data_IF_029016366273
#
_entry.id   IF_029016366273
#
_cell.length_a   1.000
_cell.length_b   1.000
_cell.length_c   1.000
_cell.angle_alpha   90.00
_cell.angle_beta   90.00
_cell.angle_gamma   90.00
#
_symmetry.space_group_name_H-M   'P 1'
#
loop_
_entity.id
_entity.type
_entity.pdbx_description
1 polymer ?
#
# COMPACT_ATOMS: atom_id res chain seq x y z
N UNK A 1 33.78 -0.41 -5.87
CA UNK A 1 33.52 -1.61 -7.05
C UNK A 1 31.90 -1.70 -7.72
N UNK A 2 32.50 -1.42 -9.15
CA UNK A 2 31.73 -1.55 -10.09
C UNK A 2 30.55 -2.48 -10.78
N UNK A 3 29.48 -3.02 -10.70
CA UNK A 3 29.40 -4.79 -11.22
C UNK A 3 28.17 -4.15 -12.09
N UNK A 4 28.66 -4.03 -13.38
CA UNK A 4 27.28 -3.69 -14.35
C UNK A 4 26.60 -4.24 -14.43
N UNK A 5 26.40 -6.32 -14.22
CA UNK A 5 25.76 -7.27 -14.98
C UNK A 5 24.94 -7.72 -13.73
N UNK A 6 25.03 -7.06 -12.20
CA UNK A 6 24.78 -7.76 -11.21
C UNK A 6 23.20 -8.07 -10.91
N UNK A 7 22.92 -8.66 -11.45
CA UNK A 7 21.35 -9.72 -11.46
C UNK A 7 20.99 -10.43 -10.18
N UNK A 8 21.95 -10.69 -8.89
CA UNK A 8 21.68 -11.34 -7.56
C UNK A 8 22.13 -10.19 -6.27
N UNK A 9 21.72 -9.46 -5.98
CA UNK A 9 22.40 -8.86 -4.47
C UNK A 9 21.71 -9.14 -3.42
N UNK A 10 23.00 -10.27 -2.02
CA UNK A 10 22.58 -10.52 -1.04
C UNK A 10 23.19 -9.99 -0.04
N UNK A 11 22.59 -8.91 0.47
CA UNK A 11 23.57 -8.24 2.09
C UNK A 11 23.08 -8.70 3.27
N UNK A 12 23.68 -9.21 3.77
CA UNK A 12 23.63 -9.82 5.29
C UNK A 12 24.64 -9.47 6.48
N UNK A 13 23.81 -8.99 7.34
CA UNK A 13 24.68 -8.29 8.67
C UNK A 13 25.67 -7.81 8.30
N UNK A 14 25.86 -6.43 7.38
CA UNK A 14 26.31 -5.35 6.89
C UNK A 14 26.06 -4.07 7.86
N UNK A 15 27.22 -3.53 8.43
CA UNK A 15 27.18 -2.41 8.79
C UNK A 15 27.02 -1.22 8.10
N UNK A 16 26.00 -0.90 6.87
CA UNK A 16 25.64 0.26 5.74
C UNK A 16 24.50 1.15 6.26
N UNK A 17 24.67 2.20 6.02
CA UNK A 17 23.82 3.28 6.03
C UNK A 17 23.61 3.51 4.23
N UNK A 18 23.93 3.06 3.21
CA UNK A 18 23.61 3.65 2.10
C UNK A 18 23.96 2.37 0.98
N UNK A 19 23.08 1.88 0.24
CA UNK A 19 23.28 0.62 -0.85
C UNK A 19 24.03 1.39 -2.21
N UNK A 20 23.24 2.60 -2.77
CA UNK A 20 23.30 2.91 -3.67
C UNK A 20 23.93 4.47 -3.90
N UNK A 21 24.99 4.85 -4.89
CA UNK A 21 25.49 6.06 -4.95
C UNK A 21 25.00 7.18 -5.62
N UNK A 22 24.67 8.01 -5.77
CA UNK A 22 23.82 9.56 -5.85
C UNK A 22 24.43 9.46 -7.01
N UNK A 23 25.20 9.05 -8.14
CA UNK A 23 25.60 9.83 -9.39
C UNK A 23 25.68 8.78 -10.97
N UNK A 24 25.21 7.21 -10.22
CA UNK A 24 25.08 6.44 -11.00
C UNK A 24 24.78 5.09 -10.56
N UNK A 25 24.21 4.41 -10.40
CA UNK A 25 24.23 2.63 -10.10
C UNK A 25 24.33 1.93 -11.51
N UNK A 26 25.34 1.87 -12.48
CA UNK A 26 24.92 1.19 -13.59
C UNK A 26 24.30 -0.24 -13.82
N UNK A 27 24.66 -0.90 -12.71
CA UNK A 27 24.22 -2.27 -11.88
C UNK A 27 22.59 -2.90 -11.72
N UNK A 28 21.87 -1.42 -10.93
CA UNK A 28 20.70 -1.15 -10.62
C UNK A 28 19.52 -1.16 -11.55
N UNK A 29 19.77 -1.45 -13.08
CA UNK A 29 19.28 -1.94 -14.36
C UNK A 29 19.17 -3.35 -14.28
N UNK A 30 20.35 -4.13 -14.16
CA UNK A 30 20.12 -5.58 -14.25
C UNK A 30 19.89 -6.09 -12.84
N UNK A 31 19.67 -5.67 -12.14
CA UNK A 31 19.52 -6.25 -10.59
C UNK A 31 17.30 -6.86 -10.81
N UNK A 32 17.76 -8.08 -10.85
CA UNK A 32 16.91 -9.30 -10.96
C UNK A 32 16.15 -9.36 -9.42
N UNK A 33 17.46 -9.47 -8.39
CA UNK A 33 16.73 -10.24 -6.91
C UNK A 33 17.80 -9.32 -6.01
N UNK A 34 17.08 -9.18 -5.09
CA UNK A 34 17.56 -7.74 -4.10
C UNK A 34 16.87 -8.81 -2.75
N UNK A 35 17.99 -9.03 -1.92
CA UNK A 35 17.87 -9.56 -0.54
C UNK A 35 18.43 -8.55 0.80
N UNK A 36 18.26 -8.13 1.25
CA UNK A 36 18.72 -7.44 2.48
C UNK A 36 18.28 -8.00 3.47
N UNK A 37 19.36 -8.79 4.57
CA UNK A 37 18.86 -8.78 5.68
C UNK A 37 20.02 -8.41 7.14
N UNK A 38 19.46 -7.89 8.46
CA UNK A 38 20.64 -7.69 9.72
C UNK A 38 21.23 -6.63 9.11
N UNK A 39 21.24 -5.63 8.15
CA UNK A 39 21.77 -4.70 7.71
C UNK A 39 20.98 -3.00 9.16
N UNK A 40 21.17 -3.25 9.93
CA UNK A 40 20.35 -2.87 10.93
C UNK A 40 20.44 -0.91 10.57
N UNK A 41 21.31 -0.87 9.95
CA UNK A 41 21.84 1.08 10.10
C UNK A 41 21.40 1.48 9.20
N UNK A 42 20.75 0.79 8.16
CA UNK A 42 20.13 0.97 6.89
C UNK A 42 18.78 1.82 7.58
N UNK A 43 18.85 2.83 7.05
CA UNK A 43 17.21 3.85 7.03
C UNK A 43 16.49 3.54 5.49
N UNK A 44 17.11 3.36 4.78
CA UNK A 44 16.32 3.17 2.91
C UNK A 44 16.93 2.63 1.97
N UNK A 45 16.23 1.87 1.53
CA UNK A 45 16.96 0.87 0.35
C UNK A 45 17.08 1.91 -0.80
N UNK A 46 15.88 2.63 -1.38
CA UNK A 46 16.29 3.55 -2.61
C UNK A 46 16.08 4.89 -2.38
N UNK A 47 16.50 5.55 -3.37
CA UNK A 47 16.17 7.21 -3.81
C UNK A 47 15.22 7.00 -4.80
N UNK A 48 14.12 7.57 -4.69
CA UNK A 48 13.09 7.54 -5.23
C UNK A 48 13.36 8.25 -7.30
N UNK A 49 14.13 8.72 -7.58
CA UNK A 49 14.82 8.99 -8.67
C UNK A 49 15.44 7.46 -9.36
N UNK A 50 16.02 6.73 -8.26
CA UNK A 50 16.53 5.27 -8.73
C UNK A 50 15.70 4.20 -9.41
N UNK A 51 14.35 4.25 -8.77
CA UNK A 51 13.54 3.52 -8.97
C UNK A 51 13.11 3.43 -10.45
N UNK A 52 13.23 4.08 -10.99
CA UNK A 52 13.14 4.02 -12.93
C UNK A 52 13.59 3.27 -13.54
N UNK A 53 14.92 2.91 -12.76
CA UNK A 53 16.28 2.30 -12.98
C UNK A 53 15.83 0.74 -13.11
N UNK A 54 15.18 0.72 -11.89
CA UNK A 54 14.80 -0.75 -11.31
C UNK A 54 14.01 -1.47 -11.89
N UNK A 55 13.67 -1.58 -13.58
CA UNK A 55 13.00 -2.45 -14.65
C UNK A 55 13.44 -3.98 -14.38
N UNK A 56 14.50 -4.39 -14.11
CA UNK A 56 14.31 -6.21 -14.10
C UNK A 56 14.16 -6.37 -12.77
N UNK A 57 13.96 -5.83 -11.69
CA UNK A 57 13.77 -6.38 -10.19
C UNK A 57 12.55 -6.86 -9.70
N UNK A 58 12.40 -8.29 -9.76
CA UNK A 58 11.67 -9.30 -9.67
C UNK A 58 11.47 -9.75 -8.53
N UNK A 59 12.42 -9.97 -7.66
CA UNK A 59 12.15 -10.16 -6.18
C UNK A 59 12.87 -9.28 -5.03
N UNK A 60 12.58 -9.04 -4.16
CA UNK A 60 12.83 -7.70 -3.35
C UNK A 60 12.26 -8.60 -1.96
N UNK A 61 12.82 -9.12 -1.04
CA UNK A 61 13.38 -9.10 0.50
C UNK A 61 14.02 -8.57 1.36
N UNK A 62 13.63 -7.77 2.34
CA UNK A 62 14.06 -7.38 3.58
C UNK A 62 14.13 -7.55 5.05
N UNK A 63 14.40 -8.04 5.64
CA UNK A 63 14.65 -9.07 7.03
C UNK A 63 15.38 -8.44 8.02
N UNK A 64 14.75 -8.03 8.78
CA UNK A 64 15.53 -7.64 10.44
C UNK A 64 16.51 -6.31 9.90
N UNK A 65 15.69 -5.69 9.58
CA UNK A 65 16.63 -4.27 9.52
C UNK A 65 16.05 -2.90 10.58
N UNK A 66 16.52 -3.03 11.63
CA UNK A 66 16.03 -2.09 13.07
C UNK A 66 15.31 -0.79 12.76
N UNK A 67 16.49 -0.19 11.73
CA UNK A 67 16.71 1.82 11.11
C UNK A 67 15.83 1.58 10.26
N UNK A 68 15.40 0.41 9.60
CA UNK A 68 14.35 0.66 7.86
C UNK A 68 12.96 1.23 8.37
N UNK A 69 12.93 2.90 7.71
CA UNK A 69 12.03 4.02 8.06
C UNK A 69 11.12 3.78 6.26
N UNK A 70 11.65 3.87 5.62
CA UNK A 70 11.18 3.26 4.01
C UNK A 70 11.64 2.86 3.51
N UNK A 71 11.19 1.77 2.30
CA UNK A 71 12.11 1.22 1.20
C UNK A 71 12.24 2.21 0.50
N UNK A 72 11.63 3.11 -0.20
CA UNK A 72 11.96 3.85 -1.14
C UNK A 72 11.55 5.19 -0.30
N UNK A 73 13.00 6.14 -0.66
CA UNK A 73 12.72 7.68 -0.22
C UNK A 73 12.83 8.54 -1.07
N UNK A 74 11.78 9.34 -0.97
CA UNK A 74 11.28 10.71 -1.39
C UNK A 74 12.46 12.04 -0.98
N UNK A 75 13.09 12.41 -1.72
CA UNK A 75 14.14 13.82 -0.85
C UNK A 75 13.58 15.00 -1.32
N UNK A 76 12.31 15.25 -1.91
CA UNK A 76 11.29 16.70 -1.66
C UNK A 76 12.26 17.17 -2.80
N UNK A 77 13.24 16.79 -3.92
CA UNK A 77 14.07 17.44 -4.61
C UNK A 77 13.43 17.73 -5.75
N UNK A 78 12.39 16.42 -6.04
CA UNK A 78 11.30 16.27 -7.56
C UNK A 78 10.45 17.52 -7.83
N UNK A 79 11.19 18.30 -8.47
CA UNK A 79 10.32 19.55 -9.50
C UNK A 79 9.62 18.49 -10.00
N UNK A 80 8.14 18.89 -10.30
CA UNK A 80 7.04 18.08 -10.68
C UNK A 80 7.30 18.70 -12.14
N UNK A 81 8.37 18.56 -12.94
CA UNK A 81 8.91 18.75 -14.17
C UNK A 81 9.58 18.16 -15.03
N UNK A 82 8.96 16.37 -14.86
CA UNK A 82 9.33 16.11 -16.40
C UNK A 82 7.87 15.22 -16.39
N UNK A 83 7.27 14.86 -17.31
CA UNK A 83 6.18 13.93 -18.03
C UNK A 83 5.65 12.96 -17.50
N UNK A 84 4.13 12.62 -18.16
CA UNK A 84 3.53 11.63 -17.39
C UNK A 84 4.06 10.01 -17.60
N UNK A 85 4.02 9.37 -17.04
CA UNK A 85 4.13 7.71 -17.06
C UNK A 85 5.90 7.46 -16.10
N UNK A 86 5.67 7.15 -14.61
CA UNK A 86 6.83 7.06 -14.12
C UNK A 86 6.33 6.32 -13.57
N UNK A 87 6.50 4.70 -14.29
CA UNK A 87 5.94 3.16 -13.14
C UNK A 87 7.23 3.07 -12.90
N UNK A 88 7.46 2.74 -11.71
CA UNK A 88 8.12 1.85 -10.80
C UNK A 88 8.16 1.09 -10.37
N UNK A 89 9.06 -0.04 -10.34
CA UNK A 89 8.59 -1.35 -10.01
C UNK A 89 7.67 -2.49 -10.78
N UNK A 90 7.57 -2.23 -12.20
CA UNK A 90 6.55 -2.86 -13.33
C UNK A 90 7.06 -4.20 -13.20
N UNK A 91 8.18 -5.25 -13.17
CA UNK A 91 8.61 -6.29 -12.86
C UNK A 91 8.41 -6.81 -11.48
N UNK A 92 8.15 -6.27 -10.75
CA UNK A 92 8.22 -6.26 -9.34
C UNK A 92 7.19 -7.53 -9.05
N UNK A 93 7.42 -8.88 -9.10
CA UNK A 93 6.80 -10.09 -8.47
C UNK A 93 6.70 -10.66 -7.02
N UNK A 94 7.45 -10.19 -6.64
CA UNK A 94 7.52 -10.66 -4.83
C UNK A 94 8.21 -10.05 -4.11
N UNK A 95 7.46 -9.03 -2.88
CA UNK A 95 8.01 -8.18 -2.18
C UNK A 95 7.40 -8.29 -0.26
N UNK A 96 8.52 -9.19 0.08
CA UNK A 96 8.61 -9.83 1.42
C UNK A 96 9.49 -8.68 2.23
N UNK A 97 8.72 -7.85 3.31
CA UNK A 97 9.07 -7.02 4.03
C UNK A 97 9.12 -7.80 5.64
N UNK A 98 9.95 -8.17 6.24
CA UNK A 98 9.75 -9.05 7.83
C UNK A 98 10.87 -8.70 9.11
N UNK A 99 10.49 -8.36 9.99
CA UNK A 99 10.93 -7.75 11.41
C UNK A 99 11.18 -6.38 10.63
N UNK A 100 11.13 -5.35 10.57
CA UNK A 100 10.98 -3.87 10.47
C UNK A 100 10.36 -2.86 11.36
N UNK A 101 11.10 -2.99 12.89
CA UNK A 101 10.06 -2.00 13.79
C UNK A 101 9.83 -0.62 13.67
N UNK A 102 10.75 -0.07 12.06
CA UNK A 102 11.06 1.63 12.60
C UNK A 102 10.04 1.57 10.85
N UNK A 103 9.72 0.54 10.49
CA UNK A 103 8.78 0.91 8.52
C UNK A 103 7.78 1.62 9.13
N UNK A 104 7.55 2.91 8.42
CA UNK A 104 6.47 3.89 8.27
C UNK A 104 5.30 3.46 7.41
N UNK A 105 6.13 3.13 6.07
CA UNK A 105 5.65 3.00 4.79
C UNK A 105 6.65 2.76 3.85
N UNK A 106 5.80 1.99 2.73
CA UNK A 106 7.01 1.46 1.66
C UNK A 106 7.42 2.78 0.92
N UNK A 107 6.58 3.64 0.63
CA UNK A 107 6.86 4.69 -0.23
C UNK A 107 6.10 5.95 -0.23
N UNK A 108 6.45 7.26 -0.67
CA UNK A 108 5.51 8.52 -0.94
C UNK A 108 4.85 8.29 -2.26
N UNK A 109 3.24 8.96 -2.48
CA UNK A 109 2.43 8.98 -3.59
C UNK A 109 3.61 9.18 -4.61
N UNK A 110 3.77 8.40 -5.92
CA UNK A 110 3.91 8.88 -6.94
C UNK A 110 3.25 7.71 -8.45
N UNK A 111 2.37 7.65 -8.73
CA UNK A 111 1.49 6.85 -9.21
C UNK A 111 2.17 5.33 -9.79
N UNK A 112 2.29 4.53 -8.69
CA UNK A 112 2.72 3.18 -8.41
C UNK A 112 1.43 2.10 -9.18
N UNK A 113 2.01 1.68 -10.16
CA UNK A 113 0.97 0.12 -10.35
C UNK A 113 1.87 -0.88 -9.82
N UNK A 114 1.87 -1.81 -8.96
CA UNK A 114 1.94 -2.94 -8.50
C UNK A 114 1.55 -4.24 -9.85
N UNK A 115 1.50 -4.26 -11.08
CA UNK A 115 1.10 -4.44 -11.86
C UNK A 115 1.45 -6.55 -11.64
N UNK A 116 3.08 -6.40 -11.81
CA UNK A 116 3.50 -7.90 -11.92
C UNK A 116 3.37 -8.21 -10.39
N UNK A 117 3.07 -7.79 -9.17
CA UNK A 117 3.30 -8.35 -7.97
C UNK A 117 2.19 -9.50 -7.54
N UNK A 118 3.03 -10.38 -7.49
CA UNK A 118 1.82 -11.69 -7.26
C UNK A 118 1.95 -12.22 -5.80
N UNK A 119 3.16 -12.15 -5.22
CA UNK A 119 3.37 -12.05 -3.84
C UNK A 119 3.73 -10.43 -2.46
N UNK A 120 2.70 -10.61 -2.01
CA UNK A 120 3.15 -9.02 -0.80
C UNK A 120 3.22 -10.06 0.21
N UNK A 121 4.08 -9.75 0.78
CA UNK A 121 4.28 -10.16 2.56
C UNK A 121 4.82 -9.41 3.69
N UNK A 122 3.62 -8.33 5.20
CA UNK A 122 4.33 -7.28 5.51
C UNK A 122 4.15 -8.14 6.85
N UNK A 123 5.41 -8.63 7.40
CA UNK A 123 5.71 -9.79 8.71
C UNK A 123 6.14 -8.93 9.89
N UNK A 124 5.44 -8.60 11.12
CA UNK A 124 6.13 -7.94 11.58
C UNK A 124 7.00 -6.38 12.39
N UNK A 125 5.55 -5.55 11.70
CA UNK A 125 6.50 -4.09 10.89
C UNK A 125 4.97 -3.34 12.18
N UNK A 126 5.44 -3.29 13.35
CA UNK A 126 4.42 -2.93 14.01
C UNK A 126 4.02 -1.04 14.07
N UNK A 127 4.94 -0.46 13.20
CA UNK A 127 4.99 0.88 12.77
C UNK A 127 4.47 1.38 11.62
N UNK A 128 4.23 0.57 11.46
CA UNK A 128 3.56 0.53 9.48
C UNK A 128 2.56 1.05 9.64
N UNK A 129 2.16 1.91 9.04
CA UNK A 129 0.76 2.66 8.86
C UNK A 129 0.13 2.45 7.62
N UNK A 130 0.52 2.64 6.52
CA UNK A 130 0.00 2.95 5.18
C UNK A 130 0.92 1.86 4.34
N UNK A 131 0.85 0.92 3.49
CA UNK A 131 1.68 0.46 2.67
C UNK A 131 2.51 1.58 1.81
N UNK A 132 1.26 2.33 0.77
CA UNK A 132 1.48 3.87 0.42
C UNK A 132 0.91 4.68 0.91
N UNK A 133 1.99 6.08 1.54
CA UNK A 133 1.26 7.07 1.79
C UNK A 133 1.33 8.36 1.09
N UNK A 134 0.25 9.17 0.80
CA UNK A 134 0.46 10.46 0.82
C UNK A 134 1.45 11.44 0.63
N UNK A 135 2.50 11.91 -0.15
CA UNK A 135 3.45 13.11 -0.25
C UNK A 135 2.54 14.63 0.52
N UNK A 136 2.73 14.72 1.79
CA UNK A 136 2.63 16.36 2.02
C UNK A 136 3.38 16.89 1.95
N UNK A 137 3.22 17.66 1.38
CA UNK A 137 4.10 19.13 1.79
C UNK A 137 4.67 19.92 2.56
N UNK A 138 5.26 19.45 3.57
CA UNK A 138 5.39 19.99 4.90
C UNK A 138 5.64 18.97 5.64
N UNK A 139 5.41 17.50 5.91
CA UNK A 139 6.24 16.45 6.81
C UNK A 139 7.51 16.09 6.06
N UNK A 140 8.52 17.26 5.97
CA UNK A 140 9.72 17.36 5.66
C UNK A 140 11.00 16.94 6.56
N UNK A 141 11.23 15.42 6.86
CA UNK A 141 12.40 15.09 7.69
C UNK A 141 13.74 16.46 7.06
N UNK A 142 13.75 17.64 8.01
CA UNK A 142 15.00 18.89 7.58
C UNK A 142 15.95 18.11 7.60
N UNK A 143 16.83 18.19 6.03
CA UNK A 143 18.00 18.25 5.63
C UNK A 143 17.84 19.49 4.59
N UNK A 144 18.46 20.37 4.78
CA UNK A 144 19.27 21.29 4.17
C UNK A 144 18.92 22.24 3.34
N UNK A 145 18.69 23.57 3.75
CA UNK A 145 18.18 24.92 2.58
C UNK A 145 17.21 24.92 2.16
N UNK A 146 16.42 25.81 2.03
CA UNK A 146 15.29 26.38 1.64
C UNK A 146 15.60 27.32 0.07
N UNK A 147 14.80 26.48 -0.81
CA UNK A 147 14.11 27.78 -1.76
C UNK A 147 12.35 27.44 -1.55
N UNK A 148 11.90 28.92 -2.01
CA UNK A 148 10.36 29.44 -1.54
C UNK A 148 9.78 28.99 -2.92
N UNK A 149 8.84 28.39 -2.91
CA UNK A 149 7.88 28.17 -4.18
C UNK A 149 6.55 28.95 -4.15
N UNK A 150 6.42 29.44 -5.32
CA UNK A 150 5.17 30.38 -5.50
C UNK A 150 4.17 29.70 -6.59
N UNK A 151 2.82 29.83 -6.13
CA UNK A 151 1.77 28.99 -6.12
C UNK A 151 1.30 29.41 -8.02
N UNK A 152 1.47 28.23 -8.91
CA UNK A 152 0.51 27.87 -9.55
C UNK A 152 -0.21 26.84 -9.51
N UNK A 153 -1.90 26.58 -9.77
CA UNK A 153 -2.92 25.74 -9.88
C UNK A 153 -2.44 24.91 -11.33
N UNK A 154 -2.09 23.33 -10.90
CA UNK A 154 -3.04 22.68 -12.02
C UNK A 154 -4.43 21.54 -12.08
N UNK A 155 -5.52 22.05 -13.09
CA UNK A 155 -6.18 21.23 -13.25
C UNK A 155 -5.81 20.16 -13.93
N UNK A 156 -6.33 18.82 -13.26
CA UNK A 156 -6.70 18.23 -14.78
C UNK A 156 -7.32 17.17 -14.08
N UNK A 157 -9.04 16.96 -14.59
CA UNK A 157 -10.22 15.55 -14.97
C UNK A 157 -9.38 14.49 -15.27
N UNK A 158 -9.36 13.12 -14.86
CA UNK A 158 -10.40 12.30 -15.59
C UNK A 158 -10.28 11.10 -14.78
N UNK A 159 -11.71 10.34 -14.71
CA UNK A 159 -12.39 8.80 -15.22
C UNK A 159 -11.24 7.59 -13.87
N UNK A 160 -11.63 7.51 -13.08
CA UNK A 160 -11.41 6.19 -12.32
C UNK A 160 -13.05 5.42 -12.25
N UNK A 161 -13.81 4.71 -12.76
CA UNK A 161 -14.22 3.45 -12.82
C UNK A 161 -13.46 2.41 -12.94
N UNK A 162 -13.33 1.66 -11.88
CA UNK A 162 -12.51 0.42 -11.23
C UNK A 162 -10.94 1.19 -11.48
N UNK A 163 -10.46 1.20 -10.38
CA UNK A 163 -8.78 0.87 -10.16
C UNK A 163 -8.18 -0.16 -9.82
N UNK A 164 -7.54 -1.03 -10.14
CA UNK A 164 -6.81 -2.18 -10.00
C UNK A 164 -5.60 -1.76 -9.45
N UNK A 165 -5.20 -1.74 -8.11
CA UNK A 165 -3.72 -1.47 -7.30
C UNK A 165 -3.09 -2.90 -7.59
N UNK A 166 -2.95 -4.03 -7.78
CA UNK A 166 -2.85 -5.16 -7.52
C UNK A 166 -3.26 -5.87 -8.76
N UNK A 167 -3.12 -5.95 -9.51
CA UNK A 167 -3.85 -7.28 -10.63
C UNK A 167 -3.78 -8.29 -10.97
N UNK A 168 -2.20 -8.76 -10.42
CA UNK A 168 -1.44 -9.94 -10.27
C UNK A 168 -1.40 -10.43 -9.15
N UNK A 169 -2.26 -9.87 -8.17
CA UNK A 169 -1.64 -10.74 -6.72
C UNK A 169 -2.11 -12.04 -6.10
N UNK A 170 -1.66 -12.57 -6.02
CA UNK A 170 -2.20 -14.15 -5.71
C UNK A 170 -2.05 -14.17 -4.02
N UNK A 171 -0.99 -13.75 -3.88
CA UNK A 171 -1.10 -13.95 -2.27
C UNK A 171 -0.54 -12.92 -0.92
N UNK A 172 -1.44 -12.56 -0.58
CA UNK A 172 -1.50 -11.33 0.62
C UNK A 172 -1.36 -11.83 1.80
N UNK A 173 -0.36 -11.50 2.93
CA UNK A 173 -0.01 -11.76 4.01
C UNK A 173 0.32 -11.19 4.44
N UNK A 174 -0.13 -10.68 6.00
CA UNK A 174 -0.09 -9.45 7.02
C UNK A 174 0.01 -9.66 8.19
N UNK A 175 0.82 -9.44 8.92
CA UNK A 175 1.10 -10.15 9.88
C UNK A 175 1.75 -9.38 11.28
N UNK A 176 1.06 -9.36 12.53
CA UNK A 176 2.39 -8.24 13.44
C UNK A 176 2.08 -6.72 13.26
N UNK A 177 1.20 -6.31 12.08
CA UNK A 177 1.13 -4.79 12.02
C UNK A 177 0.44 -4.01 12.69
N UNK A 178 0.69 -3.33 13.96
CA UNK A 178 -0.37 -2.94 14.95
C UNK A 178 -0.71 -1.69 14.60
N UNK A 179 0.13 -0.96 13.68
CA UNK A 179 -0.48 0.72 12.95
C UNK A 179 -1.12 0.45 12.05
N UNK A 180 -1.17 -0.51 11.09
CA UNK A 180 -2.10 -0.82 9.67
C UNK A 180 -3.18 -0.14 10.13
N UNK A 181 -3.55 0.80 9.18
CA UNK A 181 -5.17 1.44 9.43
C UNK A 181 -5.61 1.07 7.92
N UNK A 182 -5.20 0.81 6.78
CA UNK A 182 -5.61 0.97 5.69
C UNK A 182 -4.09 0.61 4.84
N UNK A 183 -4.56 -0.41 4.36
CA UNK A 183 -3.03 -0.70 2.67
C UNK A 183 -2.80 0.35 1.89
N UNK A 184 -3.47 1.00 1.18
CA UNK A 184 -3.74 2.27 0.25
C UNK A 184 -4.47 3.60 0.53
N UNK A 185 -3.69 4.20 0.85
CA UNK A 185 -4.04 5.87 1.22
C UNK A 185 -4.10 6.59 -0.17
N UNK A 186 -5.00 7.30 -0.59
CA UNK A 186 -5.04 7.81 -2.15
C UNK A 186 -5.70 9.11 -2.01
N UNK A 187 -5.04 10.22 -2.71
CA UNK A 187 -6.01 11.50 -3.03
C UNK A 187 -7.09 11.02 -3.63
N UNK A 188 -8.00 12.18 -3.19
CA UNK A 188 -9.03 12.67 -3.85
C UNK A 188 -8.92 14.00 -5.17
N UNK A 189 -9.39 13.93 -6.37
CA UNK A 189 -9.76 14.84 -6.92
C UNK A 189 -10.59 16.49 -5.91
N UNK A 190 -9.51 16.87 -5.59
CA UNK A 190 -10.22 18.22 -4.79
C UNK A 190 -11.11 18.95 -6.04
N UNK A 191 -12.71 18.48 -5.16
CA UNK A 191 -13.57 19.57 -6.16
C UNK A 191 -13.12 21.17 -6.06
N UNK A 192 -13.04 21.50 -6.84
CA UNK A 192 -12.99 22.42 -7.75
C UNK A 192 -13.96 24.04 -7.04
N UNK A 193 -12.88 24.41 -5.74
CA UNK A 193 -13.67 25.56 -5.32
C UNK A 193 -13.54 26.98 -5.62
N UNK A 194 -13.37 26.89 -7.16
CA UNK A 194 -13.21 28.35 -7.89
C UNK A 194 -14.10 27.87 -8.83
N UNK A 195 -15.45 28.73 -9.05
CA UNK A 195 -16.57 29.34 -9.83
C UNK A 195 -17.80 28.28 -10.02
N UNK A 196 -18.60 28.50 -8.49
CA UNK A 196 -20.23 28.37 -8.66
C UNK A 196 -21.02 29.02 -7.60
N UNK A 197 -20.96 30.65 -7.79
CA UNK A 197 -21.87 31.08 -7.00
C UNK A 197 -23.51 30.59 -7.34
N UNK A 198 -23.98 29.60 -6.78
CA UNK A 198 -25.63 29.03 -6.79
C UNK A 198 -25.96 28.06 -5.83
N UNK A 199 -26.45 28.73 -4.56
CA UNK A 199 -27.23 27.63 -3.77
C UNK A 199 -27.92 26.82 -4.14
N UNK A 200 -27.96 25.73 -5.28
CA UNK A 200 -29.06 25.21 -5.75
C UNK A 200 -28.70 23.93 -6.34
N UNK A 201 -27.02 23.80 -6.01
CA UNK A 201 -25.86 22.53 -6.52
C UNK A 201 -25.74 21.58 -5.31
N UNK A 202 -26.42 21.88 -4.38
CA UNK A 202 -26.43 21.11 -2.65
C UNK A 202 -27.03 19.82 -2.93
N UNK A 203 -27.57 19.77 -3.99
CA UNK A 203 -28.00 18.31 -4.25
C UNK A 203 -27.17 17.47 -5.55
N UNK A 204 -27.23 16.13 -5.34
CA UNK A 204 -26.05 15.46 -5.93
C UNK A 204 -24.84 15.33 -5.87
N UNK A 205 -23.81 14.95 -4.81
CA UNK A 205 -22.67 15.08 -4.18
C UNK A 205 -22.80 13.19 -4.15
N UNK A 206 -23.18 12.85 -5.71
CA UNK A 206 -22.67 11.57 -5.81
C UNK A 206 -21.85 10.53 -5.17
N UNK A 207 -21.25 9.91 -4.14
CA UNK A 207 -20.73 9.10 -3.16
C UNK A 207 -19.73 8.06 -4.19
N UNK A 208 -19.28 8.26 -4.88
CA UNK A 208 -18.74 7.76 -6.15
C UNK A 208 -17.93 6.70 -5.39
N UNK A 209 -18.75 5.07 -4.98
CA UNK A 209 -17.88 4.07 -4.38
C UNK A 209 -17.17 3.64 -5.66
N UNK A 210 -15.84 3.23 -5.21
CA UNK A 210 -14.90 2.83 -5.68
C UNK A 210 -14.92 1.04 -5.43
N UNK A 211 -14.98 0.46 -6.67
CA UNK A 211 -14.89 -1.20 -6.92
C UNK A 211 -13.52 -1.09 -7.31
N UNK A 212 -12.97 -2.62 -6.30
CA UNK A 212 -11.43 -3.01 -6.51
C UNK A 212 -11.76 -4.69 -6.82
N UNK A 213 -11.47 -5.13 -8.00
CA UNK A 213 -11.06 -6.54 -8.02
C UNK A 213 -10.11 -7.26 -7.70
N UNK A 214 -9.97 -8.29 -7.11
CA UNK A 214 -8.63 -8.65 -6.56
C UNK A 214 -8.68 -10.08 -7.92
N UNK A 215 -8.69 -9.98 -9.06
CA UNK A 215 -8.96 -11.43 -9.70
C UNK A 215 -8.07 -12.84 -9.71
N UNK A 216 -6.88 -12.52 -9.52
CA UNK A 216 -5.97 -13.52 -9.10
C UNK A 216 -5.81 -14.26 -7.82
N UNK A 217 -6.64 -13.52 -6.57
CA UNK A 217 -5.42 -13.64 -5.34
C UNK A 217 -6.09 -14.64 -5.01
N UNK A 218 -6.02 -15.51 -4.81
CA UNK A 218 -5.98 -17.37 -3.94
C UNK A 218 -5.68 -17.17 -2.62
N UNK A 219 -4.93 -16.40 -1.92
CA UNK A 219 -4.76 -16.42 -0.33
C UNK A 219 -4.64 -15.34 0.14
N UNK A 220 -5.55 -15.29 0.98
CA UNK A 220 -5.08 -14.25 2.38
C UNK A 220 -5.30 -14.51 3.21
N UNK A 221 -4.35 -13.31 3.87
CA UNK A 221 -4.03 -14.18 5.54
C UNK A 221 -3.82 -12.77 6.39
N UNK A 222 -4.49 -12.67 7.68
CA UNK A 222 -4.58 -11.53 8.15
C UNK A 222 -4.42 -11.73 9.72
N UNK A 223 -3.28 -11.51 10.09
CA UNK A 223 -2.73 -12.36 11.90
C UNK A 223 -2.16 -10.88 12.63
N UNK A 224 -3.01 -10.76 13.80
CA UNK A 224 -3.17 -10.03 14.85
C UNK A 224 -2.36 -8.09 14.15
N UNK A 225 -3.86 -8.02 13.51
CA UNK A 225 -3.54 -6.44 12.39
C UNK A 225 -4.44 -6.02 13.34
N UNK A 226 -4.95 -5.60 14.65
CA UNK A 226 -5.97 -4.94 15.57
C UNK A 226 -6.77 -3.46 14.95
N UNK A 227 -5.95 -2.76 13.67
CA UNK A 227 -5.97 -1.59 13.54
C UNK A 227 -6.36 -1.43 11.95
N UNK A 228 -6.84 -2.53 11.37
CA UNK A 228 -6.98 -2.59 10.01
C UNK A 228 -8.21 -2.16 9.89
N UNK A 229 -8.68 -1.17 9.07
CA UNK A 229 -9.55 -0.58 8.81
C UNK A 229 -10.77 -1.10 7.86
N UNK A 230 -9.70 -0.72 6.38
CA UNK A 230 -10.23 -1.74 5.29
C UNK A 230 -8.93 -1.09 4.28
N UNK A 231 -9.44 -2.15 3.17
CA UNK A 231 -8.28 -1.71 1.93
C UNK A 231 -7.85 -0.41 1.52
N UNK A 232 -8.45 0.41 1.03
CA UNK A 232 -8.84 1.70 0.68
C UNK A 232 -9.11 2.52 1.60
N UNK A 233 -8.61 3.62 2.00
CA UNK A 233 -9.07 4.82 2.19
C UNK A 233 -10.67 5.67 2.37
N UNK A 234 -11.29 5.15 1.06
CA UNK A 234 -12.17 5.94 0.62
C UNK A 234 -13.25 4.66 0.72
N UNK A 235 -14.46 5.31 0.68
CA UNK A 235 -15.80 4.31 0.05
C UNK A 235 -15.60 3.34 -0.76
N UNK A 236 -15.19 1.86 -0.76
CA UNK A 236 -15.39 1.06 -1.55
C UNK A 236 -15.67 -0.45 -1.21
N UNK A 237 -15.92 -1.31 -2.46
CA UNK A 237 -16.53 -2.57 -2.26
C UNK A 237 -15.50 -3.71 -3.00
N UNK A 238 -14.99 -4.45 -2.20
CA UNK A 238 -14.01 -5.43 -2.98
C UNK A 238 -14.79 -6.95 -3.43
N UNK A 239 -13.95 -7.56 -4.72
CA UNK A 239 -14.50 -8.71 -4.96
C UNK A 239 -13.27 -9.66 -5.27
N UNK A 240 -13.84 -10.88 -4.85
CA UNK A 240 -12.27 -11.86 -5.19
C UNK A 240 -13.06 -13.37 -5.16
N UNK A 241 -12.86 -13.19 -6.87
CA UNK A 241 -13.54 -14.06 -7.56
C UNK A 241 -12.49 -15.23 -7.19
N UNK A 242 -11.10 -15.29 -7.46
CA UNK A 242 -10.43 -16.44 -7.19
C UNK A 242 -9.85 -17.05 -5.71
N UNK A 243 -10.44 -16.50 -4.69
CA UNK A 243 -9.95 -16.05 -3.18
C UNK A 243 -10.41 -18.04 -2.97
N UNK A 244 -9.03 -19.07 -2.68
CA UNK A 244 -9.55 -20.22 -2.30
C UNK A 244 -9.07 -20.39 -0.77
N UNK A 245 -8.62 -19.75 -0.22
CA UNK A 245 -8.19 -19.55 1.41
C UNK A 245 -8.23 -18.05 2.09
N UNK A 246 -8.68 -18.16 3.07
CA UNK A 246 -9.14 -16.87 3.69
C UNK A 246 -8.65 -16.90 5.12
N UNK A 247 -7.62 -16.57 5.57
CA UNK A 247 -6.94 -16.80 7.22
C UNK A 247 -7.41 -15.48 8.02
N UNK A 248 -7.84 -15.24 8.96
CA UNK A 248 -8.46 -14.05 9.57
C UNK A 248 -8.03 -14.47 11.32
N UNK A 249 -7.05 -14.25 11.62
CA UNK A 249 -6.54 -14.60 13.10
C UNK A 249 -6.33 -12.98 14.17
N UNK A 250 -6.96 -13.18 15.69
CA UNK A 250 -6.74 -11.79 16.23
C UNK A 250 -6.36 -10.77 15.74
N UNK A 251 -7.59 -10.46 15.05
CA UNK A 251 -8.17 -9.29 14.51
C UNK A 251 -9.49 -8.87 15.38
N UNK A 252 -9.45 -8.22 16.60
CA UNK A 252 -10.54 -7.40 17.32
C UNK A 252 -11.32 -6.45 16.49
N UNK A 253 -11.22 -5.87 15.46
CA UNK A 253 -12.18 -4.81 15.35
C UNK A 253 -13.48 -5.64 14.65
N UNK A 254 -14.63 -5.22 15.11
CA UNK A 254 -16.59 -5.64 14.87
C UNK A 254 -16.81 -5.53 14.10
N UNK A 255 -16.34 -5.26 12.83
CA UNK A 255 -17.11 -5.09 11.62
C UNK A 255 -16.18 -5.72 10.23
N UNK A 256 -15.29 -7.21 10.55
CA UNK A 256 -14.96 -7.54 9.47
C UNK A 256 -15.63 -7.75 8.22
N UNK A 257 -16.94 -8.44 8.59
CA UNK A 257 -17.69 -8.63 7.46
C UNK A 257 -19.22 -7.99 7.73
N UNK A 258 -20.05 -7.43 6.40
CA UNK A 258 -21.48 -6.85 6.78
C UNK A 258 -21.76 -6.97 5.36
N UNK A 259 -23.14 -7.62 5.60
CA UNK A 259 -24.24 -7.35 4.64
C UNK A 259 -24.33 -6.39 3.75
N UNK A 260 -24.07 -5.33 3.68
CA UNK A 260 -24.74 -4.12 3.24
C UNK A 260 -23.60 -3.33 3.61
N UNK A 261 -22.29 -2.31 2.52
CA UNK A 261 -22.32 -1.27 2.62
C UNK A 261 -23.40 -0.14 3.23
N UNK A 262 -22.92 0.59 4.50
CA UNK A 262 -23.53 1.47 4.87
C UNK A 262 -23.57 2.79 4.14
N UNK A 263 -24.72 2.78 3.27
CA UNK A 263 -25.37 3.76 2.54
C UNK A 263 -25.26 5.21 3.13
N UNK A 264 -24.46 6.00 2.82
CA UNK A 264 -24.28 7.43 3.20
C UNK A 264 -25.37 7.82 4.15
N UNK A 265 -25.80 7.78 5.01
CA UNK A 265 -26.40 8.87 5.65
C UNK A 265 -25.92 9.41 6.67
N UNK A 266 -26.39 10.62 6.29
CA UNK A 266 -25.95 12.46 7.03
C UNK A 266 -25.65 11.65 8.24
N UNK A 267 -24.09 11.56 8.86
CA UNK A 267 -23.97 11.80 10.16
C UNK A 267 -23.69 10.22 10.76
N UNK A 268 -22.79 10.38 11.57
CA UNK A 268 -22.73 9.18 12.56
C UNK A 268 -21.47 7.60 12.05
N UNK A 269 -20.32 8.27 12.21
CA UNK A 269 -19.58 7.09 11.73
C UNK A 269 -18.84 6.58 10.57
N UNK A 270 -17.57 6.81 10.78
CA UNK A 270 -16.19 6.97 9.39
C UNK A 270 -15.87 5.96 9.43
N UNK A 271 -17.03 4.12 10.11
CA UNK A 271 -16.14 2.97 10.25
C UNK A 271 -16.83 2.09 8.91
N UNK A 272 -16.71 1.69 7.94
CA UNK A 272 -16.19 0.81 6.99
C UNK A 272 -15.80 -0.10 6.99
N UNK A 273 -16.69 -1.37 7.08
CA UNK A 273 -16.07 -3.28 7.22
C UNK A 273 -15.16 -3.21 6.27
N UNK A 274 -14.21 -4.16 6.84
CA UNK A 274 -13.02 -4.72 5.81
C UNK A 274 -13.66 -5.36 4.80
N UNK A 275 -14.81 -6.01 5.29
CA UNK A 275 -15.29 -6.72 3.88
C UNK A 275 -17.27 -6.46 3.59
N UNK A 276 -17.36 -5.90 2.75
CA UNK A 276 -18.70 -5.93 2.63
C UNK A 276 -18.81 -7.28 1.97
N UNK A 277 -20.02 -8.16 2.42
CA UNK A 277 -20.13 -9.36 1.79
C UNK A 277 -21.37 -9.55 1.41
N UNK A 278 -21.71 -10.03 0.19
CA UNK A 278 -22.95 -10.37 -0.53
C UNK A 278 -22.46 -11.95 -1.33
N UNK A 279 -23.95 -12.53 -1.19
CA UNK A 279 -23.74 -13.64 -1.96
C UNK A 279 -22.75 -14.16 -2.70
N UNK A 280 -22.23 -13.31 -4.26
CA UNK A 280 -20.99 -12.99 -4.28
C UNK A 280 -20.05 -12.88 -4.44
N UNK A 281 -19.29 -12.31 -3.34
CA UNK A 281 -18.17 -11.97 -2.67
C UNK A 281 -16.97 -13.17 -2.93
N UNK A 282 -17.45 -14.21 -2.73
CA UNK A 282 -16.18 -15.48 -2.28
C UNK A 282 -17.24 -16.23 -3.31
N UNK A 283 -16.79 -16.43 -4.48
CA UNK A 283 -17.49 -17.76 -5.34
C UNK A 283 -16.68 -18.96 -5.15
N UNK A 284 -15.39 -18.97 -4.93
CA UNK A 284 -14.64 -20.14 -4.81
C UNK A 284 -13.99 -20.42 -3.41
N UNK A 285 -14.57 -19.82 -2.62
CA UNK A 285 -13.58 -19.80 -1.45
C UNK A 285 -13.86 -21.48 -0.85
N UNK A 286 -12.57 -22.16 -0.56
CA UNK A 286 -12.50 -23.49 -0.09
C UNK A 286 -12.28 -23.69 1.53
N UNK A 287 -11.54 -22.41 1.79
CA UNK A 287 -11.20 -22.84 3.18
C UNK A 287 -11.34 -21.49 3.54
N UNK A 288 -11.97 -21.45 5.40
CA UNK A 288 -12.12 -20.46 5.72
C UNK A 288 -12.04 -20.47 7.26
N UNK A 289 -10.29 -20.02 7.99
CA UNK A 289 -10.02 -19.81 9.51
C UNK A 289 -10.30 -18.64 9.51
N UNK A 290 -11.15 -18.67 10.84
CA UNK A 290 -11.51 -17.83 12.05
C UNK A 290 -11.06 -17.90 13.21
N UNK A 291 -10.35 -17.45 13.95
CA UNK A 291 -9.84 -17.56 15.25
C UNK A 291 -9.81 -15.88 16.01
N UNK A 292 -10.50 -15.86 17.12
CA UNK A 292 -10.60 -14.73 17.60
C UNK A 292 -9.48 -15.14 19.46
N UNK A 293 -9.15 -14.15 20.12
CA UNK A 293 -8.43 -14.31 21.30
C UNK A 293 -9.44 -14.14 22.21
N UNK A 294 -10.56 -12.83 22.26
CA UNK A 294 -11.75 -12.10 23.01
C UNK A 294 -12.91 -13.02 23.17
N UNK A 295 -13.07 -13.63 24.20
CA UNK A 295 -14.45 -13.96 24.80
C UNK A 295 -15.57 -12.80 24.71
N UNK A 296 -16.14 -12.85 23.54
CA UNK A 296 -17.33 -11.90 23.61
C UNK A 296 -17.24 -10.84 22.35
N UNK A 297 -17.33 -11.22 21.00
CA UNK A 297 -18.23 -10.52 20.14
C UNK A 297 -17.64 -11.01 18.93
N UNK A 298 -18.61 -11.71 18.12
CA UNK A 298 -18.50 -12.59 16.79
C UNK A 298 -18.02 -11.94 15.63
N UNK A 299 -17.34 -12.29 15.31
CA UNK A 299 -16.14 -12.13 14.12
C UNK A 299 -17.32 -11.68 12.99
N UNK A 300 -18.68 -12.62 12.95
CA UNK A 300 -19.22 -12.37 11.98
C UNK A 300 -20.79 -12.50 13.07
N UNK A 301 -21.18 -11.93 13.54
CA UNK A 301 -22.53 -11.61 14.27
C UNK A 301 -24.13 -12.36 13.73
N UNK A 302 -23.70 -13.41 13.13
CA UNK A 302 -24.97 -14.83 12.40
C UNK A 302 -24.44 -13.96 11.02
N UNK A 303 -23.60 -13.22 10.52
CA UNK A 303 -23.58 -12.93 9.38
C UNK A 303 -22.54 -13.99 8.21
N UNK A 304 -22.45 -14.90 8.56
CA UNK A 304 -21.82 -16.06 7.64
C UNK A 304 -23.10 -17.02 7.62
N UNK A 305 -24.30 -17.38 6.44
CA UNK A 305 -24.99 -18.21 6.42
C UNK A 305 -23.49 -19.48 5.85
N UNK A 306 -23.05 -20.18 6.18
CA UNK A 306 -22.54 -21.24 5.23
C UNK A 306 -23.38 -22.07 4.76
#
# INVERSE_FOLDING_TARGET
VVIPRLEYLNLSSINIHKIWHHSSSPSIRYLNTLQVERCHNLKYLFLSFLAKDLVQLQFLRISDCNMMEQVIFTDGLVKEHQGRNQMFFFNLYSLWLTDLPKLTSLCFENYFEFHCLAYLGLINCPLLKTFISKCVPGDEPQIGQHVQASNLEVHNSSLLNEKVVFPSLKRLQIQNCDLLEEIIELQGLLADESQSTSAAQSIVAETVTTKFVFPKLIYLRLCKVPRLKSFYSRMHTTQWPSLKQMDIIECPKVQIFTPQCPVSQVGISNQQPLFCVNEDTFPVLEELTLKTNDMGKGICDGQLSL
#
